data_IF_773418218028
#
_entry.id   IF_773418218028
#
_cell.length_a   1.000
_cell.length_b   1.000
_cell.length_c   1.000
_cell.angle_alpha   90.00
_cell.angle_beta   90.00
_cell.angle_gamma   90.00
#
_symmetry.space_group_name_H-M   'P 1'
#
loop_
_entity.id
_entity.type
_entity.pdbx_description
1 polymer ?
#
# COMPACT_ATOMS: atom_id res chain seq x y z
N UNK A 1 -29.75 -12.26 5.80
CA UNK A 1 -28.92 -11.30 5.56
C UNK A 1 -27.91 -10.80 5.01
N UNK A 2 -28.46 -10.34 3.66
CA UNK A 2 -27.35 -10.68 2.16
C UNK A 2 -26.14 -9.82 2.45
N UNK A 3 -25.26 -10.50 1.68
CA UNK A 3 -23.76 -9.77 1.72
C UNK A 3 -23.84 -8.58 0.92
N UNK A 4 -23.15 -7.78 0.82
CA UNK A 4 -22.77 -6.67 0.30
C UNK A 4 -21.27 -6.48 0.12
N UNK A 5 -20.30 -7.73 -0.57
CA UNK A 5 -19.21 -7.24 -0.96
C UNK A 5 -19.10 -6.50 -2.86
N UNK A 6 -19.35 -5.18 -2.47
CA UNK A 6 -19.53 -4.69 -4.06
C UNK A 6 -17.90 -4.75 -4.62
N UNK A 7 -17.83 -5.46 -5.50
CA UNK A 7 -16.83 -5.85 -6.25
C UNK A 7 -17.29 -5.16 -7.22
N UNK A 8 -16.05 -3.95 -7.67
CA UNK A 8 -16.72 -3.23 -8.91
C UNK A 8 -16.07 -3.32 -10.03
N UNK A 9 -15.93 -3.81 -10.74
CA UNK A 9 -14.97 -4.21 -11.69
C UNK A 9 -14.64 -3.28 -12.92
N UNK A 10 -13.24 -3.53 -13.91
CA UNK A 10 -12.95 -2.99 -15.35
C UNK A 10 -12.36 -1.67 -15.98
N UNK A 11 -11.02 -1.39 -15.58
CA UNK A 11 -10.74 -0.31 -16.80
C UNK A 11 -9.41 -0.41 -16.97
N UNK A 12 -8.67 -0.96 -17.97
CA UNK A 12 -7.57 -0.65 -18.71
C UNK A 12 -6.13 -0.70 -18.04
N UNK A 13 -5.40 -1.66 -17.84
CA UNK A 13 -4.12 -1.52 -16.74
C UNK A 13 -3.28 -1.30 -17.14
N UNK A 14 -3.19 0.57 -17.01
CA UNK A 14 -2.13 1.39 -16.45
C UNK A 14 -2.17 1.49 -15.36
N UNK A 15 -1.14 0.59 -14.99
CA UNK A 15 -0.47 0.91 -13.87
C UNK A 15 -0.42 2.20 -13.45
N UNK A 16 -1.31 2.71 -12.32
CA UNK A 16 -1.49 4.33 -11.94
C UNK A 16 -0.30 3.85 -10.88
N UNK A 17 0.74 4.79 -11.02
CA UNK A 17 1.84 5.18 -9.97
C UNK A 17 1.50 6.31 -9.18
N UNK A 18 2.00 6.48 -8.00
CA UNK A 18 2.13 7.61 -6.96
C UNK A 18 3.09 7.68 -6.32
N UNK A 19 3.33 9.13 -5.85
CA UNK A 19 4.35 9.29 -5.52
C UNK A 19 4.75 9.01 -3.93
N UNK A 20 5.69 8.90 -3.33
CA UNK A 20 5.38 8.53 -1.72
C UNK A 20 4.95 9.20 -0.56
N UNK A 21 4.76 10.88 -1.34
CA UNK A 21 4.02 11.72 -0.37
C UNK A 21 2.86 11.25 -0.32
N UNK A 22 2.37 11.04 -1.47
CA UNK A 22 0.83 10.69 -1.79
C UNK A 22 0.48 9.74 -1.07
N UNK A 23 1.10 8.69 -1.20
CA UNK A 23 0.59 7.28 -0.53
C UNK A 23 0.97 7.51 0.87
N UNK A 24 2.15 8.25 1.69
CA UNK A 24 2.13 8.88 3.12
C UNK A 24 0.32 9.60 3.34
N UNK A 25 -0.07 10.61 3.01
CA UNK A 25 -1.26 11.54 2.97
C UNK A 25 -2.05 10.51 3.00
N UNK A 26 -2.25 9.79 2.41
CA UNK A 26 -3.80 8.79 2.35
C UNK A 26 -3.17 7.74 2.60
N UNK A 27 -2.07 7.55 3.71
CA UNK A 27 -1.96 5.87 3.78
C UNK A 27 -2.93 5.07 5.14
N UNK A 28 -3.77 6.16 5.42
CA UNK A 28 -4.93 5.36 6.38
C UNK A 28 -6.06 4.90 5.62
N UNK A 29 -6.55 5.37 4.40
CA UNK A 29 -7.53 5.25 3.45
C UNK A 29 -6.90 3.84 2.51
N UNK A 30 -5.71 4.17 1.97
CA UNK A 30 -5.41 3.26 0.90
C UNK A 30 -4.55 1.85 1.68
N UNK A 31 -3.90 1.75 2.92
CA UNK A 31 -3.74 0.58 3.49
C UNK A 31 -3.63 0.56 4.92
N UNK A 32 -4.72 1.37 5.32
CA UNK A 32 -5.20 1.00 6.97
C UNK A 32 -3.88 1.08 7.88
N UNK A 33 -2.84 2.02 7.64
CA UNK A 33 -1.73 1.71 8.22
C UNK A 33 -1.38 3.67 8.46
N UNK A 34 -0.59 3.48 9.42
CA UNK A 34 0.21 4.78 9.75
C UNK A 34 1.25 5.33 8.55
N UNK A 35 1.70 6.46 8.26
CA UNK A 35 2.59 6.57 7.25
C UNK A 35 4.05 6.25 7.48
N UNK A 36 4.53 6.05 8.94
CA UNK A 36 5.54 5.82 8.84
C UNK A 36 5.42 4.45 8.66
N UNK A 37 4.24 3.74 8.41
CA UNK A 37 4.53 2.10 8.04
C UNK A 37 5.18 2.23 6.69
N UNK A 38 4.35 2.56 6.12
CA UNK A 38 4.30 3.29 4.33
C UNK A 38 6.72 3.83 4.26
N UNK A 39 6.85 4.58 5.42
CA UNK A 39 8.18 4.85 5.10
C UNK A 39 8.88 3.51 5.69
N UNK A 40 8.87 2.73 6.43
CA UNK A 40 9.66 1.60 7.14
C UNK A 40 9.24 0.35 6.23
N UNK A 41 8.29 0.42 5.54
CA UNK A 41 7.99 -0.51 4.83
C UNK A 41 8.47 -0.48 3.10
N UNK A 42 9.15 0.83 2.58
CA UNK A 42 9.59 1.20 1.57
C UNK A 42 11.39 1.57 2.16
N UNK A 43 11.62 0.94 2.78
CA UNK A 43 13.09 1.64 3.69
C UNK A 43 13.90 0.74 2.51
N UNK A 44 14.73 1.39 2.14
CA UNK A 44 16.04 1.10 1.03
C UNK A 44 15.45 1.04 -0.44
N UNK A 45 14.43 1.33 -0.42
CA UNK A 45 13.75 1.18 -2.09
C UNK A 45 14.05 2.61 -2.59
N UNK A 46 15.02 3.27 -4.22
CA UNK A 46 15.03 4.22 -4.50
C UNK A 46 14.30 4.42 -5.51
N UNK A 47 13.19 3.67 -5.85
CA UNK A 47 12.21 4.43 -6.55
C UNK A 47 11.51 5.69 -5.69
N UNK A 48 11.02 6.51 -6.80
CA UNK A 48 9.86 7.20 -6.72
C UNK A 48 8.59 7.27 -6.71
N UNK A 49 8.10 6.44 -7.36
CA UNK A 49 6.84 6.12 -8.27
C UNK A 49 6.54 4.80 -7.84
N UNK A 50 5.55 4.72 -7.09
CA UNK A 50 4.95 3.55 -6.79
C UNK A 50 3.20 3.03 -7.11
N UNK A 51 2.98 1.64 -7.23
CA UNK A 51 1.85 0.90 -7.71
C UNK A 51 1.23 0.69 -6.37
N UNK A 52 -0.04 1.37 -6.36
CA UNK A 52 -0.66 0.71 -4.99
C UNK A 52 -0.27 -0.63 -4.66
N UNK A 53 -0.90 -1.56 -5.43
CA UNK A 53 -0.43 -3.05 -5.50
C UNK A 53 0.93 -3.44 -4.93
N UNK A 54 1.87 -2.78 -5.14
CA UNK A 54 3.24 -3.38 -4.97
C UNK A 54 3.88 -2.71 -3.23
N UNK A 55 3.29 -1.09 -2.57
CA UNK A 55 3.40 -0.62 -1.38
C UNK A 55 2.25 -1.57 -0.65
N UNK A 56 1.39 -1.86 -1.21
CA UNK A 56 0.35 -2.88 0.18
C UNK A 56 1.19 -4.18 0.09
N UNK A 57 2.05 -4.89 -0.71
CA UNK A 57 2.09 -6.16 -0.40
C UNK A 57 3.85 -5.56 0.69
N UNK A 58 4.24 -4.79 0.21
CA UNK A 58 5.61 -4.28 1.05
C UNK A 58 5.18 -3.84 2.56
N UNK A 59 3.81 -3.51 2.71
CA UNK A 59 3.44 -2.80 4.04
C UNK A 59 3.17 -4.24 4.50
N UNK A 60 2.47 -5.45 3.64
CA UNK A 60 2.17 -6.26 4.33
C UNK A 60 3.24 -7.22 5.05
N UNK A 61 4.49 -7.30 4.08
CA UNK A 61 5.60 -7.49 4.53
C UNK A 61 6.28 -7.12 5.89
N UNK A 62 6.44 -5.90 5.74
CA UNK A 62 6.64 -5.55 6.82
C UNK A 62 6.09 -5.74 8.28
N UNK A 63 4.79 -5.69 8.50
CA UNK A 63 3.46 -5.84 9.31
C UNK A 63 4.14 -7.63 9.88
N UNK A 64 4.37 -8.32 9.05
CA UNK A 64 4.53 -9.62 9.46
C UNK A 64 6.11 -10.13 9.47
N UNK A 65 7.05 -9.26 9.45
CA UNK A 65 8.28 -9.12 10.17
C UNK A 65 8.41 -8.93 11.60
N UNK A 66 8.79 -10.46 12.43
CA UNK A 66 8.80 -11.12 13.51
C UNK A 66 9.95 -10.05 13.79
N UNK A 67 9.83 -9.39 15.04
CA UNK A 67 11.26 -9.18 15.54
C UNK A 67 11.64 -10.50 16.51
N UNK A 68 13.09 -10.66 15.75
CA UNK A 68 13.42 -11.96 16.09
C UNK A 68 14.25 -11.24 18.09
N UNK A 69 13.78 -11.84 18.81
CA UNK A 69 14.30 -11.97 20.22
C UNK A 69 15.45 -12.12 20.10
#
# INVERSE_FOLDING_TARGET
MKQSKTQTSNTSDEIVMYDKEELMVNSRELFDCAPEVIVGALQGDSETMYAIAHVNQAVQNFLQRKVHE
#
